data_IF_058917165191
#
_entry.id   IF_058917165191
#
_cell.length_a   1.000
_cell.length_b   1.000
_cell.length_c   1.000
_cell.angle_alpha   90.00
_cell.angle_beta   90.00
_cell.angle_gamma   90.00
#
_symmetry.space_group_name_H-M   'P 1'
#
loop_
_entity.id
_entity.type
_entity.pdbx_description
1 polymer ?
#
# COMPACT_ATOMS: atom_id res chain seq x y z
N UNK A 1 41.81 -4.33 34.85
CA UNK A 1 41.39 -2.90 34.44
C UNK A 1 40.20 -2.53 33.68
N UNK A 2 39.27 -2.00 34.86
CA UNK A 2 38.77 -0.37 34.95
C UNK A 2 38.76 0.15 33.92
N UNK A 3 37.29 0.29 33.89
CA UNK A 3 36.85 1.93 34.07
C UNK A 3 36.93 2.88 33.08
N UNK A 4 36.26 3.53 32.29
CA UNK A 4 35.50 4.98 32.54
C UNK A 4 34.02 5.36 32.13
N UNK A 5 33.15 5.23 33.03
CA UNK A 5 32.20 6.35 32.87
C UNK A 5 32.59 7.75 33.16
N UNK A 6 32.03 8.65 32.01
CA UNK A 6 32.27 10.38 32.57
C UNK A 6 30.62 11.19 32.08
N UNK A 7 30.30 11.68 33.11
CA UNK A 7 29.05 12.11 33.39
C UNK A 7 29.33 13.46 32.75
N UNK A 8 28.03 14.32 32.32
CA UNK A 8 27.13 15.43 32.86
C UNK A 8 27.77 16.52 33.18
N UNK A 9 27.57 17.51 32.51
CA UNK A 9 27.01 19.09 33.21
C UNK A 9 26.16 19.63 32.51
N UNK A 10 25.47 20.21 33.45
CA UNK A 10 24.47 21.13 33.75
C UNK A 10 25.02 22.60 33.40
N UNK A 11 24.40 23.67 32.63
CA UNK A 11 24.23 25.39 33.51
C UNK A 11 22.54 25.58 33.12
N UNK A 12 22.01 25.84 34.07
CA UNK A 12 20.62 26.34 34.25
C UNK A 12 21.33 27.79 34.02
N UNK A 13 20.35 29.34 33.37
CA UNK A 13 19.62 30.13 34.76
C UNK A 13 18.97 31.44 33.47
N UNK A 14 17.55 31.91 33.54
CA UNK A 14 16.56 32.91 33.17
C UNK A 14 17.15 33.87 33.77
N UNK A 15 16.55 35.31 33.46
CA UNK A 15 15.71 35.85 34.35
C UNK A 15 14.41 36.69 33.81
N UNK A 16 13.45 36.91 34.49
CA UNK A 16 12.30 37.61 34.56
C UNK A 16 12.38 39.28 35.12
N UNK A 17 11.78 40.26 34.37
CA UNK A 17 10.98 41.41 35.22
C UNK A 17 10.28 42.08 33.79
N UNK A 18 9.08 42.13 33.88
CA UNK A 18 8.53 43.66 34.45
C UNK A 18 8.93 44.38 33.10
N UNK A 19 7.25 45.40 32.64
CA UNK A 19 6.24 46.17 33.12
C UNK A 19 5.43 46.39 32.03
N UNK A 20 3.76 46.29 32.38
CA UNK A 20 2.51 46.59 31.69
C UNK A 20 1.99 48.19 32.18
N UNK A 21 1.61 48.90 31.02
CA UNK A 21 0.44 50.22 31.64
C UNK A 21 -0.91 50.05 31.22
N UNK A 22 -1.68 49.99 32.06
CA UNK A 22 -2.97 50.17 32.04
C UNK A 22 -3.90 51.10 31.07
N UNK A 23 -5.04 50.62 30.80
CA UNK A 23 -6.12 51.28 30.20
C UNK A 23 -6.72 52.80 30.04
N UNK A 24 -7.22 53.41 29.29
CA UNK A 24 -7.85 54.49 29.11
C UNK A 24 -9.22 53.92 28.18
N UNK A 25 -10.44 54.47 28.56
CA UNK A 25 -11.85 55.11 28.34
C UNK A 25 -12.32 53.83 27.54
N UNK A 26 -14.11 53.58 27.38
CA UNK A 26 -15.38 53.45 26.36
C UNK A 26 -16.05 54.63 26.63
N UNK A 27 -16.67 55.16 25.65
CA UNK A 27 -18.14 55.32 25.85
C UNK A 27 -19.30 54.35 25.41
N UNK A 28 -20.67 54.63 26.37
CA UNK A 28 -21.48 53.32 25.42
C UNK A 28 -22.55 53.59 24.29
N UNK A 29 -23.23 52.53 23.67
CA UNK A 29 -24.54 52.47 23.78
C UNK A 29 -25.06 53.64 22.96
N UNK A 30 -25.98 52.80 21.60
CA UNK A 30 -27.22 52.95 21.13
C UNK A 30 -27.44 52.15 20.06
N UNK A 31 -29.32 51.94 20.95
CA UNK A 31 -30.19 51.04 19.83
C UNK A 31 -30.40 50.30 18.69
N UNK A 32 -30.96 48.79 19.40
CA UNK A 32 -31.34 47.85 18.21
C UNK A 32 -32.66 48.23 17.75
N UNK A 33 -33.43 47.57 16.61
CA UNK A 33 -34.81 46.72 16.24
C UNK A 33 -34.71 45.24 16.88
N UNK A 34 -35.79 45.16 16.95
CA UNK A 34 -35.95 43.40 17.41
C UNK A 34 -36.50 42.42 16.16
N UNK A 35 -35.84 41.63 16.15
CA UNK A 35 -36.55 40.07 15.80
C UNK A 35 -37.36 40.14 14.12
N UNK A 36 -36.98 38.58 13.85
CA UNK A 36 -37.63 37.38 13.36
C UNK A 36 -36.72 36.22 13.66
N UNK A 37 -38.07 35.31 14.52
CA UNK A 37 -37.60 33.85 14.72
C UNK A 37 -37.38 33.30 13.94
N UNK A 38 -36.26 32.50 13.74
CA UNK A 38 -36.01 31.07 13.04
C UNK A 38 -35.73 30.15 14.55
N UNK A 39 -36.56 29.35 14.87
CA UNK A 39 -36.37 28.59 15.99
C UNK A 39 -35.73 27.08 15.54
N UNK A 40 -34.10 27.32 15.95
CA UNK A 40 -33.18 25.64 15.97
C UNK A 40 -33.71 25.13 16.23
N UNK A 41 -33.93 23.58 16.40
CA UNK A 41 -34.93 22.73 16.61
C UNK A 41 -33.66 21.85 17.11
N UNK A 42 -33.04 22.55 18.04
CA UNK A 42 -32.22 21.67 19.40
C UNK A 42 -31.70 21.90 20.61
N UNK A 43 -32.92 22.19 21.74
CA UNK A 43 -33.17 21.98 22.85
C UNK A 43 -33.61 20.90 22.71
N UNK A 44 -32.86 19.59 23.22
CA UNK A 44 -33.40 19.15 24.92
C UNK A 44 -32.60 17.90 25.06
N UNK A 45 -31.70 17.89 26.03
CA UNK A 45 -31.58 16.77 27.48
C UNK A 45 -31.30 15.69 26.88
N UNK A 46 -29.99 15.45 26.33
CA UNK A 46 -29.43 14.03 27.51
C UNK A 46 -28.17 13.37 26.79
N UNK A 47 -27.11 12.98 27.58
CA UNK A 47 -26.00 13.15 27.22
C UNK A 47 -25.78 11.78 25.92
N UNK A 48 -25.50 12.61 24.72
CA UNK A 48 -25.73 11.30 23.51
C UNK A 48 -24.67 11.84 23.53
N UNK A 49 -23.22 10.93 23.14
CA UNK A 49 -22.06 10.68 22.66
C UNK A 49 -22.43 10.62 21.09
N UNK A 50 -22.08 11.55 20.82
CA UNK A 50 -21.03 11.57 18.96
C UNK A 50 -22.43 11.93 18.26
N UNK A 51 -23.38 13.16 18.41
CA UNK A 51 -24.34 13.39 17.32
C UNK A 51 -23.67 13.87 16.27
N UNK A 52 -22.64 14.38 15.95
CA UNK A 52 -21.89 14.47 14.63
C UNK A 52 -21.05 13.44 13.77
N UNK A 53 -21.17 12.52 14.36
CA UNK A 53 -20.07 11.20 13.77
C UNK A 53 -21.16 10.47 12.66
N UNK A 54 -22.69 10.41 12.99
CA UNK A 54 -23.83 9.81 12.60
C UNK A 54 -24.87 10.62 11.62
N UNK A 55 -23.67 11.74 11.00
CA UNK A 55 -24.31 12.77 10.09
C UNK A 55 -24.95 11.88 8.82
N UNK A 56 -23.72 11.12 8.36
CA UNK A 56 -24.26 10.37 7.45
C UNK A 56 -25.11 9.12 7.06
N UNK A 57 -25.59 8.71 8.75
CA UNK A 57 -26.89 7.93 8.25
C UNK A 57 -27.92 8.99 8.84
N UNK A 58 -27.99 10.17 9.47
CA UNK A 58 -28.95 10.95 9.74
C UNK A 58 -29.60 11.33 8.45
N UNK A 59 -28.47 11.55 7.69
CA UNK A 59 -28.80 12.42 5.94
C UNK A 59 -29.14 11.23 5.27
N UNK A 60 -28.91 10.24 5.13
CA UNK A 60 -28.88 8.50 4.53
C UNK A 60 -27.80 8.71 3.76
N UNK A 61 -26.82 9.04 3.93
CA UNK A 61 -25.47 9.41 2.79
C UNK A 61 -24.88 7.88 2.87
N UNK A 62 -24.94 6.95 1.55
CA UNK A 62 -24.03 5.90 1.58
C UNK A 62 -22.88 5.87 1.74
N UNK A 63 -21.85 5.19 2.26
CA UNK A 63 -20.66 5.66 1.91
C UNK A 63 -20.39 4.62 0.53
N UNK A 64 -20.70 3.77 0.66
CA UNK A 64 -20.47 2.87 -0.26
C UNK A 64 -21.98 1.74 -1.25
N UNK A 65 -21.97 1.15 -2.10
CA UNK A 65 -23.19 0.87 -2.69
C UNK A 65 -23.63 -0.63 -2.20
N UNK A 66 -22.51 -1.12 -1.21
CA UNK A 66 -23.74 -2.26 -0.17
C UNK A 66 -24.33 -1.76 0.74
N UNK A 67 -24.32 -0.67 1.36
CA UNK A 67 -24.77 -0.14 2.94
C UNK A 67 -26.07 0.40 1.69
N UNK A 68 -25.96 1.53 0.34
CA UNK A 68 -26.90 1.82 0.33
C UNK A 68 -28.01 0.63 -0.39
N UNK A 69 -27.44 -0.52 -0.91
CA UNK A 69 -28.51 -1.95 -1.34
C UNK A 69 -28.58 -2.54 -0.12
N UNK A 70 -28.12 -2.45 1.45
CA UNK A 70 -29.14 -3.33 2.91
C UNK A 70 -29.39 -2.25 3.19
N UNK A 71 -29.64 -0.83 3.35
CA UNK A 71 -30.30 0.33 4.02
C UNK A 71 -31.34 0.70 3.11
N UNK A 72 -31.66 -0.16 1.82
CA UNK A 72 -32.67 0.70 0.73
C UNK A 72 -32.85 2.27 0.40
N UNK A 73 -31.46 2.90 0.60
CA UNK A 73 -31.48 4.40 0.52
C UNK A 73 -31.60 4.70 -0.85
N UNK A 74 -31.02 3.74 -1.62
CA UNK A 74 -31.35 3.92 -3.52
C UNK A 74 -30.81 4.73 -4.29
N UNK A 75 -29.80 5.27 -3.84
CA UNK A 75 -28.92 6.51 -4.03
C UNK A 75 -27.92 6.20 -5.45
N UNK A 76 -27.57 5.29 -5.56
CA UNK A 76 -26.85 4.55 -6.12
C UNK A 76 -27.58 4.03 -7.59
N UNK A 77 -27.41 4.82 -9.04
CA UNK A 77 -28.12 4.86 -10.13
C UNK A 77 -28.31 3.25 -10.83
N UNK A 78 -26.84 2.70 -10.63
CA UNK A 78 -26.05 1.08 -11.14
C UNK A 78 -26.73 0.15 -9.85
N UNK A 79 -26.96 0.35 -9.13
CA UNK A 79 -27.23 -0.72 -7.71
C UNK A 79 -25.70 -1.51 -7.56
N UNK A 80 -25.67 -2.29 -6.56
CA UNK A 80 -24.74 -3.15 -6.32
C UNK A 80 -24.81 -4.62 -7.05
N UNK A 81 -23.12 -5.39 -7.57
CA UNK A 81 -23.08 -6.30 -7.66
C UNK A 81 -22.90 -6.93 -6.32
N UNK A 82 -23.36 -8.08 -5.92
CA UNK A 82 -23.11 -8.71 -4.60
C UNK A 82 -22.03 -9.89 -5.03
N UNK A 83 -21.02 -9.84 -4.51
CA UNK A 83 -19.77 -10.23 -4.71
C UNK A 83 -20.26 -11.97 -3.66
N UNK A 84 -19.27 -13.44 -4.26
CA UNK A 84 -19.69 -14.25 -3.13
C UNK A 84 -18.41 -14.32 -2.07
N UNK A 85 -18.35 -15.35 -0.71
CA UNK A 85 -17.63 -14.80 0.60
C UNK A 85 -16.30 -14.86 0.10
N UNK A 86 -16.11 -15.87 -0.65
CA UNK A 86 -14.76 -16.62 -1.61
C UNK A 86 -14.19 -15.01 -2.28
N UNK A 87 -14.58 -14.25 -2.45
CA UNK A 87 -13.78 -13.02 -3.35
C UNK A 87 -13.66 -11.84 -2.06
N UNK A 88 -14.00 -11.79 -1.37
CA UNK A 88 -13.86 -11.19 -0.07
C UNK A 88 -12.96 -11.35 1.26
N UNK A 89 -13.04 -12.90 1.45
CA UNK A 89 -12.00 -13.56 2.08
C UNK A 89 -11.42 -14.89 1.61
N UNK A 90 -10.51 -15.26 2.32
CA UNK A 90 -10.05 -16.67 1.87
C UNK A 90 -8.30 -16.95 2.43
N UNK A 91 -8.53 -18.49 2.16
CA UNK A 91 -7.36 -19.00 2.13
C UNK A 91 -6.28 -18.59 0.84
N UNK A 92 -4.91 -18.36 0.67
CA UNK A 92 -4.54 -18.47 -0.76
C UNK A 92 -4.22 -20.22 -1.20
N UNK A 93 -4.14 -20.06 -2.45
CA UNK A 93 -4.23 -21.65 -2.72
C UNK A 93 -2.27 -21.27 -3.89
N UNK A 94 -1.93 -22.54 -3.92
CA UNK A 94 -0.73 -22.84 -4.87
C UNK A 94 -1.34 -22.30 -6.11
N UNK A 95 -0.93 -21.44 -6.77
CA UNK A 95 -0.63 -20.55 -8.31
C UNK A 95 0.09 -21.05 -9.12
N UNK A 96 1.20 -22.25 -8.90
CA UNK A 96 2.43 -22.62 -9.63
C UNK A 96 1.49 -23.29 -10.81
N UNK A 97 2.96 -23.57 -11.89
CA UNK A 97 2.75 -23.60 -13.45
C UNK A 97 1.53 -24.75 -13.63
N UNK A 98 1.43 -25.17 -14.52
CA UNK A 98 0.03 -26.64 -14.78
C UNK A 98 0.67 -28.13 -14.42
N UNK A 99 1.98 -28.46 -14.11
CA UNK A 99 2.82 -29.45 -13.55
C UNK A 99 2.77 -29.75 -11.96
N UNK A 100 2.31 -28.54 -11.02
CA UNK A 100 2.07 -28.66 -9.80
C UNK A 100 0.75 -29.65 -9.54
N UNK A 101 1.10 -30.38 -8.73
CA UNK A 101 -0.13 -31.52 -8.60
C UNK A 101 -0.67 -30.82 -7.11
N UNK A 102 -0.23 -29.77 -6.41
CA UNK A 102 -0.89 -28.74 -5.04
C UNK A 102 -1.81 -27.78 -5.74
N UNK A 103 -1.51 -27.19 -7.37
CA UNK A 103 -2.28 -26.42 -8.18
C UNK A 103 -4.05 -26.03 -7.32
N UNK A 104 -3.87 -24.84 -7.35
CA UNK A 104 -5.16 -24.75 -7.02
C UNK A 104 -6.01 -25.02 -5.60
N UNK A 105 -4.77 -25.63 -4.64
CA UNK A 105 -5.24 -26.46 -3.21
C UNK A 105 -4.82 -25.14 -2.55
N UNK A 106 -4.91 -25.29 -1.26
CA UNK A 106 -5.50 -24.40 -0.17
C UNK A 106 -3.56 -24.45 0.63
N UNK A 107 -2.94 -23.32 0.67
CA UNK A 107 -1.44 -23.57 1.05
C UNK A 107 -1.31 -24.29 2.23
N UNK A 108 -0.71 -25.01 2.52
CA UNK A 108 -0.36 -25.68 3.41
C UNK A 108 0.57 -24.62 4.92
N UNK A 109 -0.29 -25.21 6.28
CA UNK A 109 0.63 -24.71 7.12
C UNK A 109 1.02 -25.60 7.94
N UNK A 110 1.74 -25.42 9.19
CA UNK A 110 1.89 -26.07 10.10
C UNK A 110 1.08 -26.29 10.94
N UNK A 111 0.27 -25.44 11.11
CA UNK A 111 -0.41 -25.24 12.07
C UNK A 111 -2.17 -25.50 11.74
N UNK A 112 -2.88 -25.27 12.37
CA UNK A 112 -4.24 -25.92 11.28
C UNK A 112 -5.54 -24.42 11.28
N UNK A 113 -5.18 -24.39 10.06
CA UNK A 113 -6.00 -22.66 9.47
C UNK A 113 -6.96 -23.58 8.77
N UNK A 114 -8.57 -23.15 9.18
CA UNK A 114 -9.47 -23.18 8.29
C UNK A 114 -9.07 -23.25 6.86
N UNK A 115 -9.49 -24.30 6.21
CA UNK A 115 -9.63 -24.16 5.00
C UNK A 115 -11.13 -24.29 4.44
N UNK A 116 -12.08 -23.60 5.24
CA UNK A 116 -13.18 -24.18 4.66
C UNK A 116 -13.98 -22.87 3.45
N UNK A 117 -12.91 -21.72 3.57
CA UNK A 117 -13.01 -20.86 2.29
C UNK A 117 -11.70 -20.63 1.81
N UNK A 118 -11.80 -20.53 0.31
CA UNK A 118 -10.93 -20.29 -0.49
C UNK A 118 -10.72 -19.76 -1.11
N UNK A 119 -10.07 -17.88 -1.35
CA UNK A 119 -10.07 -16.79 -1.81
C UNK A 119 -10.52 -17.53 -3.23
N UNK A 120 -11.23 -16.58 -4.39
CA UNK A 120 -11.26 -17.64 -5.61
C UNK A 120 -11.11 -16.14 -6.13
N UNK A 121 -10.35 -16.16 -6.99
CA UNK A 121 -9.95 -14.85 -8.44
C UNK A 121 -10.89 -14.55 -9.01
N UNK A 122 -10.88 -13.18 -9.32
CA UNK A 122 -12.26 -13.16 -10.56
C UNK A 122 -11.46 -13.17 -11.83
N UNK A 123 -11.80 -14.08 -12.71
CA UNK A 123 -11.12 -14.38 -14.03
C UNK A 123 -12.10 -13.32 -15.02
N UNK A 124 -11.38 -12.34 -15.15
CA UNK A 124 -10.95 -11.05 -15.73
C UNK A 124 -12.23 -10.50 -16.90
N UNK A 125 -13.50 -11.93 -17.05
CA UNK A 125 -13.83 -11.57 -18.27
C UNK A 125 -16.04 -11.63 -17.78
N UNK A 126 -16.15 -10.94 -16.80
CA UNK A 126 -17.73 -11.71 -16.62
C UNK A 126 -19.27 -11.00 -16.64
N UNK A 127 -18.25 -9.46 -16.57
CA UNK A 127 -19.44 -8.16 -16.88
C UNK A 127 -18.66 -7.23 -17.52
N UNK A 128 -19.34 -7.28 -19.03
CA UNK A 128 -19.29 -6.23 -19.93
C UNK A 128 -18.57 -4.73 -19.80
N UNK A 129 -19.44 -4.39 -18.95
CA UNK A 129 -19.46 -3.11 -18.23
C UNK A 129 -18.70 -3.07 -16.85
N UNK A 130 -17.83 -2.74 -16.55
CA UNK A 130 -17.12 -2.71 -15.25
C UNK A 130 -17.26 -1.27 -15.06
N UNK A 131 -17.88 -0.83 -14.20
CA UNK A 131 -18.34 1.05 -14.03
C UNK A 131 -17.00 1.29 -13.46
N UNK A 132 -16.34 0.71 -12.61
CA UNK A 132 -15.34 1.12 -11.32
C UNK A 132 -14.01 0.80 -11.69
N UNK A 133 -13.19 1.36 -12.68
CA UNK A 133 -11.65 0.64 -13.00
C UNK A 133 -10.73 1.26 -12.15
N UNK A 134 -10.84 1.77 -10.76
CA UNK A 134 -9.89 2.11 -9.62
C UNK A 134 -9.62 1.19 -9.24
N UNK A 135 -8.69 1.27 -8.72
CA UNK A 135 -7.37 0.19 -8.24
C UNK A 135 -7.88 -0.52 -6.54
N UNK A 136 -8.49 0.27 -5.91
CA UNK A 136 -9.42 -0.28 -5.35
C UNK A 136 -10.14 -1.15 -5.48
N UNK A 137 -10.71 -1.41 -6.33
CA UNK A 137 -11.77 -2.34 -6.90
C UNK A 137 -10.81 -3.52 -8.32
N UNK A 138 -10.32 -2.74 -8.97
CA UNK A 138 -9.36 -3.87 -9.65
C UNK A 138 -8.81 -4.68 -8.35
N UNK A 139 -7.68 -4.61 -7.37
CA UNK A 139 -7.03 -4.75 -7.06
C UNK A 139 -8.04 -6.06 -5.85
N UNK A 140 -9.27 -5.86 -5.67
CA UNK A 140 -10.30 -6.82 -5.10
C UNK A 140 -10.46 -7.87 -5.83
N UNK A 141 -10.25 -7.81 -7.20
CA UNK A 141 -10.48 -9.19 -8.02
C UNK A 141 -9.37 -10.04 -7.89
N UNK A 142 -7.85 -9.34 -7.74
CA UNK A 142 -6.57 -10.25 -7.52
C UNK A 142 -6.51 -10.79 -5.79
N UNK A 143 -6.72 -10.14 -4.82
CA UNK A 143 -6.63 -10.10 -3.53
C UNK A 143 -7.68 -9.62 -2.61
N UNK A 144 -7.40 -9.75 -1.64
CA UNK A 144 -8.57 -9.95 -0.30
C UNK A 144 -8.35 -8.78 0.11
N UNK A 145 -9.12 -7.85 0.69
CA UNK A 145 -8.97 -6.49 1.04
C UNK A 145 -8.32 -6.24 2.19
N UNK A 146 -9.27 -7.37 2.92
CA UNK A 146 -8.62 -7.12 4.43
C UNK A 146 -6.79 -7.95 4.69
N UNK A 147 -6.90 -8.74 3.84
CA UNK A 147 -5.59 -9.93 3.88
C UNK A 147 -6.67 -11.27 3.32
N UNK A 148 -5.51 -12.35 3.00
CA UNK A 148 -5.51 -13.71 3.25
C UNK A 148 -5.80 -14.00 5.28
N UNK A 149 -6.67 -15.11 5.04
CA UNK A 149 -6.69 -16.04 6.31
C UNK A 149 -5.83 -16.69 6.62
N UNK A 150 -4.72 -16.08 7.59
CA UNK A 150 -3.54 -16.55 7.58
C UNK A 150 -3.30 -17.08 9.44
N UNK A 151 -2.19 -17.60 9.67
CA UNK A 151 -2.11 -18.37 10.68
C UNK A 151 -2.24 -16.73 11.65
N UNK A 152 -2.50 -16.88 13.15
CA UNK A 152 -2.84 -15.93 13.51
C UNK A 152 -2.03 -15.95 15.22
N UNK A 153 -1.16 -15.61 15.68
CA UNK A 153 -0.73 -15.22 16.87
C UNK A 153 -1.37 -16.34 18.12
N UNK A 154 -2.40 -15.76 18.28
CA UNK A 154 -3.71 -15.36 19.34
C UNK A 154 -4.36 -16.87 19.15
N UNK A 155 -4.21 -17.40 17.83
CA UNK A 155 -5.18 -18.43 17.73
C UNK A 155 -4.38 -19.74 16.97
N UNK A 156 -3.33 -20.07 16.89
CA UNK A 156 -2.52 -20.72 16.39
C UNK A 156 -1.30 -21.35 16.95
N UNK A 157 -0.73 -20.50 17.84
CA UNK A 157 0.56 -20.65 18.33
C UNK A 157 0.42 -21.26 20.13
N UNK A 158 0.49 -22.18 20.47
CA UNK A 158 0.62 -22.39 21.81
C UNK A 158 1.43 -21.69 22.77
N UNK A 159 2.71 -21.43 22.21
CA UNK A 159 4.00 -20.97 22.39
C UNK A 159 4.41 -19.86 21.81
N UNK A 160 5.33 -19.14 22.51
CA UNK A 160 6.00 -18.22 21.96
C UNK A 160 7.05 -18.78 21.18
N UNK A 161 7.94 -20.09 21.87
CA UNK A 161 8.44 -20.55 20.56
C UNK A 161 8.18 -21.39 19.69
N UNK A 162 7.09 -21.49 19.73
CA UNK A 162 6.61 -22.14 18.19
C UNK A 162 6.28 -21.26 17.33
N UNK A 163 5.89 -19.88 17.37
CA UNK A 163 6.15 -18.89 16.96
C UNK A 163 7.57 -18.15 16.38
N UNK A 164 8.57 -18.49 17.04
CA UNK A 164 10.14 -18.05 17.04
C UNK A 164 10.80 -19.08 15.95
N UNK A 165 10.28 -20.23 16.02
CA UNK A 165 10.28 -21.39 15.49
C UNK A 165 9.72 -21.08 14.20
N UNK A 166 8.59 -20.91 13.84
CA UNK A 166 7.84 -20.73 12.62
C UNK A 166 8.62 -19.56 11.61
N UNK A 167 8.84 -18.22 12.58
CA UNK A 167 9.32 -17.33 12.02
C UNK A 167 11.22 -17.83 11.06
N UNK A 168 11.80 -18.02 12.37
CA UNK A 168 13.22 -18.80 11.50
C UNK A 168 13.23 -19.47 10.67
N UNK A 169 12.39 -20.43 10.45
CA UNK A 169 11.80 -21.28 9.16
C UNK A 169 11.28 -20.93 8.18
N UNK A 170 10.79 -19.34 7.91
CA UNK A 170 10.05 -18.75 6.88
C UNK A 170 8.56 -18.87 6.67
N UNK A 171 7.87 -19.92 8.18
CA UNK A 171 6.89 -20.20 7.82
C UNK A 171 5.97 -19.25 8.01
N UNK A 172 6.46 -18.02 9.55
CA UNK A 172 5.48 -17.29 9.76
C UNK A 172 6.35 -15.64 9.37
N UNK A 173 5.82 -14.82 9.00
CA UNK A 173 6.50 -13.66 9.40
C UNK A 173 5.48 -12.88 10.66
N UNK A 174 6.11 -11.83 11.44
CA UNK A 174 5.28 -11.05 12.35
C UNK A 174 4.50 -9.94 12.18
N UNK A 175 3.66 -10.33 12.62
CA UNK A 175 2.57 -8.87 12.53
C UNK A 175 3.16 -7.83 13.49
N UNK A 176 4.03 -6.77 12.56
CA UNK A 176 4.66 -5.74 13.43
C UNK A 176 3.19 -4.95 13.68
N UNK A 177 3.30 -4.63 15.32
CA UNK A 177 1.89 -4.31 16.06
C UNK A 177 2.27 -2.60 16.63
N UNK A 178 3.42 -2.09 16.00
CA UNK A 178 3.67 -0.66 16.01
C UNK A 178 2.89 0.16 15.24
N UNK A 179 1.91 0.82 15.80
CA UNK A 179 1.03 1.78 15.41
C UNK A 179 1.92 3.01 15.05
N UNK A 180 2.78 3.31 15.08
CA UNK A 180 3.80 4.64 15.33
C UNK A 180 4.42 5.04 13.97
N UNK A 181 4.15 3.73 12.59
CA UNK A 181 5.30 4.41 11.66
C UNK A 181 4.26 4.24 10.47
N UNK A 182 3.44 5.52 9.12
CA UNK A 182 2.87 5.35 8.47
C UNK A 182 3.46 4.17 7.20
N UNK A 183 4.55 2.93 7.95
CA UNK A 183 4.73 2.19 6.89
C UNK A 183 4.08 0.75 7.60
N UNK A 184 4.11 0.78 8.57
CA UNK A 184 3.55 -0.58 9.33
C UNK A 184 2.19 -1.11 9.76
N UNK A 185 1.30 -1.08 9.51
CA UNK A 185 -0.01 -1.40 9.72
C UNK A 185 -1.02 -2.49 8.99
N UNK A 186 0.06 -2.65 7.52
CA UNK A 186 -0.66 -3.03 6.74
C UNK A 186 0.30 -4.49 5.67
N UNK A 187 0.56 -5.15 6.77
CA UNK A 187 1.56 -6.37 6.08
C UNK A 187 0.70 -7.51 5.75
N UNK A 188 -0.59 -7.55 5.93
CA UNK A 188 -1.68 -7.99 5.90
C UNK A 188 -2.53 -7.46 4.92
N UNK A 189 -2.64 -6.41 5.05
CA UNK A 189 -3.89 -6.08 4.14
C UNK A 189 -3.15 -5.40 2.73
N UNK A 190 -4.78 -4.95 1.59
CA UNK A 190 -4.18 -4.71 0.51
C UNK A 190 -3.63 -3.06 0.53
N UNK A 191 -2.35 -2.69 0.09
CA UNK A 191 -2.01 -1.65 -0.13
C UNK A 191 -3.17 -0.36 -0.80
N UNK A 192 -3.44 0.06 -0.20
CA UNK A 192 -4.64 1.41 -0.89
C UNK A 192 -3.91 2.27 -2.17
N UNK A 193 -4.41 2.54 -2.51
CA UNK A 193 -3.51 3.53 -3.95
C UNK A 193 -2.76 4.73 -3.46
N UNK A 194 -3.36 5.21 -2.30
CA UNK A 194 -2.43 6.47 -1.61
C UNK A 194 -1.31 6.11 -0.87
N UNK A 195 -1.33 4.66 -0.45
CA UNK A 195 -0.22 4.10 0.23
C UNK A 195 1.37 3.40 -0.58
N UNK A 196 0.53 3.26 -1.59
CA UNK A 196 1.53 2.98 -3.03
C UNK A 196 2.15 3.83 -3.58
N UNK A 197 1.42 4.92 -3.76
CA UNK A 197 2.16 6.13 -3.95
C UNK A 197 3.15 7.07 -3.33
N UNK A 198 2.46 6.48 -1.68
CA UNK A 198 3.60 7.25 -0.64
C UNK A 198 4.57 6.17 -0.15
N UNK A 199 4.93 5.37 -0.23
CA UNK A 199 5.86 4.55 -0.25
C UNK A 199 6.52 4.55 -1.65
N UNK A 200 5.69 4.83 -2.73
CA UNK A 200 6.97 5.41 -3.63
C UNK A 200 7.74 6.27 -3.85
N UNK A 201 6.86 7.32 -3.65
CA UNK A 201 7.57 8.48 -3.29
C UNK A 201 8.84 8.56 -2.29
N UNK A 202 8.49 7.71 -1.25
CA UNK A 202 9.73 8.01 -0.23
C UNK A 202 10.79 7.20 -0.76
N UNK A 203 10.83 6.14 -1.80
CA UNK A 203 11.50 5.16 -2.23
C UNK A 203 12.28 6.29 -3.26
N UNK A 204 11.40 6.69 -4.58
CA UNK A 204 12.23 7.64 -5.12
C UNK A 204 13.34 8.89 -4.57
N UNK A 205 12.22 9.41 -3.66
CA UNK A 205 13.13 10.64 -2.62
C UNK A 205 14.62 10.17 -2.68
N UNK A 206 14.51 8.71 -1.46
CA UNK A 206 16.09 8.17 -0.95
C UNK A 206 16.74 7.67 -2.53
N UNK A 207 16.70 7.48 -3.39
CA UNK A 207 17.33 6.94 -4.21
C UNK A 207 17.81 8.33 -4.95
N UNK A 208 17.52 9.38 -5.61
CA UNK A 208 17.80 10.64 -6.11
C UNK A 208 18.54 11.54 -4.55
N UNK A 209 18.89 11.23 -3.82
CA UNK A 209 19.63 11.51 -2.26
C UNK A 209 20.79 10.52 -2.37
N UNK A 210 20.82 9.53 -2.77
CA UNK A 210 21.92 8.17 -3.18
C UNK A 210 22.75 8.38 -4.59
N UNK A 211 22.06 8.75 -5.91
CA UNK A 211 22.68 9.10 -6.86
C UNK A 211 22.39 9.54 -7.71
N UNK A 212 22.29 10.75 -8.10
CA UNK A 212 20.91 11.70 -9.05
C UNK A 212 21.41 11.21 -10.20
N UNK A 213 22.67 10.96 -10.60
CA UNK A 213 23.27 10.61 -11.81
C UNK A 213 23.06 9.24 -12.13
N UNK A 214 22.66 8.14 -11.58
CA UNK A 214 22.34 6.84 -12.23
C UNK A 214 21.54 6.81 -13.08
N UNK A 215 21.97 5.90 -14.38
CA UNK A 215 20.77 5.64 -15.67
C UNK A 215 19.98 4.91 -14.96
N UNK A 216 19.90 4.10 -14.37
CA UNK A 216 19.60 2.58 -14.12
C UNK A 216 18.03 3.28 -13.22
N UNK A 217 18.68 4.04 -12.33
CA UNK A 217 16.88 4.34 -10.89
C UNK A 217 15.64 4.37 -11.43
N UNK A 218 15.12 4.35 -12.48
CA UNK A 218 14.08 4.37 -13.28
C UNK A 218 13.98 2.81 -13.13
N UNK A 219 14.24 2.29 -13.19
CA UNK A 219 14.01 0.50 -13.60
C UNK A 219 13.90 0.17 -12.37
N UNK A 220 14.58 0.42 -11.35
CA UNK A 220 14.47 0.03 -9.93
C UNK A 220 13.35 0.77 -9.35
N UNK A 221 12.54 1.98 -9.80
CA UNK A 221 11.79 2.21 -9.46
C UNK A 221 10.33 1.68 -9.97
N UNK A 222 10.21 1.39 -11.07
CA UNK A 222 9.33 0.50 -11.80
C UNK A 222 9.49 -0.48 -11.32
N UNK A 223 10.29 -1.47 -10.74
CA UNK A 223 10.22 -2.45 -10.38
C UNK A 223 9.86 -2.21 -8.81
N UNK A 224 10.12 -1.51 -8.22
CA UNK A 224 9.46 -1.09 -6.85
C UNK A 224 7.55 -0.91 -6.78
N UNK A 225 7.36 0.06 -7.83
CA UNK A 225 6.16 0.13 -7.71
C UNK A 225 5.18 -0.97 -8.52
N UNK A 226 6.06 -1.83 -9.45
CA UNK A 226 5.73 -3.05 -10.02
C UNK A 226 4.82 -3.98 -8.36
N UNK A 227 6.09 -4.47 -7.59
CA UNK A 227 6.06 -4.95 -5.93
C UNK A 227 4.76 -4.48 -5.27
N UNK A 228 5.16 -3.04 -5.41
CA UNK A 228 3.87 -2.75 -4.40
C UNK A 228 2.46 -3.02 -5.08
N UNK A 229 2.18 -2.63 -6.58
CA UNK A 229 0.98 -2.51 -7.12
C UNK A 229 0.59 -4.50 -6.75
N UNK A 230 1.56 -5.05 -7.09
CA UNK A 230 0.85 -6.86 -7.10
C UNK A 230 1.00 -6.86 -5.45
N UNK A 231 1.14 -5.93 -4.58
CA UNK A 231 0.75 -6.83 -3.15
C UNK A 231 1.83 -7.82 -2.49
N UNK A 232 3.35 -7.37 -2.80
CA UNK A 232 4.35 -8.58 -2.77
C UNK A 232 4.45 -8.69 -1.12
N UNK A 233 3.83 -8.17 -0.35
CA UNK A 233 3.62 -8.21 1.08
C UNK A 233 2.74 -9.70 1.25
N UNK A 234 1.95 -9.63 0.48
CA UNK A 234 0.99 -10.87 0.68
C UNK A 234 1.01 -12.20 -0.18
N UNK A 235 1.60 -11.94 -1.16
CA UNK A 235 2.15 -12.96 -2.07
C UNK A 235 3.51 -12.71 -3.02
N UNK A 236 4.76 -12.91 -2.48
CA UNK A 236 5.60 -12.70 -3.16
C UNK A 236 6.00 -13.33 -3.95
N UNK A 237 5.70 -14.20 -4.14
CA UNK A 237 6.08 -15.21 -5.94
C UNK A 237 5.43 -14.86 -6.48
N UNK A 238 4.21 -14.65 -6.71
CA UNK A 238 3.72 -14.30 -7.71
C UNK A 238 4.14 -12.74 -8.45
N UNK A 239 4.39 -11.90 -7.02
CA UNK A 239 4.52 -10.59 -7.33
C UNK A 239 5.99 -10.71 -8.38
N UNK A 240 7.46 -11.45 -7.48
CA UNK A 240 8.32 -11.31 -7.94
C UNK A 240 8.40 -12.19 -9.61
N UNK A 241 7.59 -13.08 -9.81
CA UNK A 241 7.08 -13.67 -11.53
C UNK A 241 6.73 -12.06 -12.40
N UNK A 242 5.82 -11.38 -12.10
CA UNK A 242 5.65 -10.35 -12.83
C UNK A 242 6.54 -8.89 -12.90
N UNK A 243 7.32 -8.94 -11.75
CA UNK A 243 8.35 -7.73 -11.73
C UNK A 243 9.76 -8.52 -11.97
N UNK A 244 10.03 -9.50 -12.00
CA UNK A 244 11.18 -10.13 -12.56
C UNK A 244 12.12 -9.08 -13.34
N UNK A 245 10.80 -9.14 -15.20
CA UNK A 245 11.50 -8.04 -15.85
C UNK A 245 12.15 -7.07 -15.55
N UNK A 246 11.94 -6.32 -14.85
CA UNK A 246 12.61 -4.76 -14.37
C UNK A 246 13.53 -4.85 -13.80
N UNK A 247 13.91 -6.15 -12.78
CA UNK A 247 14.75 -6.18 -12.56
C UNK A 247 16.10 -6.99 -13.04
N UNK A 248 15.24 -7.53 -14.36
CA UNK A 248 16.32 -8.06 -15.79
C UNK A 248 17.52 -7.12 -16.46
N UNK A 249 16.44 -5.66 -16.83
CA UNK A 249 16.88 -4.76 -17.19
C UNK A 249 17.68 -3.75 -15.94
N UNK A 250 17.09 -3.83 -14.84
CA UNK A 250 18.15 -3.20 -14.29
C UNK A 250 19.42 -3.15 -14.19
N UNK A 251 19.61 -4.75 -13.83
CA UNK A 251 21.00 -5.67 -13.88
C UNK A 251 21.70 -5.51 -15.08
N UNK A 252 21.26 -5.16 -16.31
CA UNK A 252 21.82 -5.12 -17.76
C UNK A 252 22.46 -3.68 -17.25
N UNK A 253 21.57 -2.65 -17.09
CA UNK A 253 21.33 -1.13 -16.86
C UNK A 253 22.70 -1.32 -16.31
N UNK A 254 22.95 -1.77 -14.84
CA UNK A 254 24.13 -1.98 -14.21
C UNK A 254 25.46 -2.05 -14.63
N UNK A 255 24.94 -3.33 -15.61
CA UNK A 255 26.79 -3.76 -16.17
C UNK A 255 26.85 -2.77 -17.55
N UNK A 256 25.92 -2.09 -18.14
CA UNK A 256 26.17 -0.82 -19.07
C UNK A 256 26.86 0.37 -18.94
N UNK A 257 26.11 0.55 -17.68
CA UNK A 257 27.26 1.96 -16.67
C UNK A 257 28.20 1.51 -16.78
N UNK A 258 28.45 0.24 -15.83
CA UNK A 258 30.02 -0.10 -15.63
C UNK A 258 31.02 -0.19 -16.94
N UNK A 259 30.16 -0.76 -17.75
CA UNK A 259 31.20 -0.94 -18.70
C UNK A 259 31.44 0.37 -19.99
N UNK A 260 30.62 1.51 -19.42
CA UNK A 260 30.96 2.78 -20.30
C UNK A 260 31.80 3.81 -19.00
N UNK A 261 31.76 3.22 -18.17
CA UNK A 261 32.21 4.18 -17.25
C UNK A 261 34.09 3.73 -16.71
N UNK A 262 34.37 2.03 -16.99
CA UNK A 262 35.55 1.86 -16.91
C UNK A 262 36.10 1.07 -18.65
N UNK A 263 35.21 1.85 -20.02
CA UNK A 263 36.08 2.05 -20.92
C UNK A 263 35.97 0.68 -21.81
N UNK A 264 35.27 -0.54 -21.08
CA UNK A 264 35.17 -1.58 -21.77
C UNK A 264 34.94 -1.61 -22.83
N UNK A 265 35.84 -2.19 -24.29
CA UNK A 265 35.16 -2.93 -25.37
C UNK A 265 35.94 -3.45 -25.76
N UNK A 266 35.15 -3.98 -26.98
CA UNK A 266 35.58 -5.24 -27.79
C UNK A 266 35.69 -5.03 -29.78
N UNK A 267 36.69 -5.77 -30.08
CA UNK A 267 37.04 -5.76 -31.58
C UNK A 267 36.41 -6.04 -32.29
N UNK A 268 35.80 -5.64 -33.10
CA UNK A 268 34.04 -6.20 -33.87
C UNK A 268 35.11 -6.75 -35.28
N UNK A 269 34.50 -7.86 -35.65
CA UNK A 269 34.59 -8.36 -36.61
C UNK A 269 34.31 -7.56 -38.12
N UNK A 270 35.17 -7.77 -38.86
CA UNK A 270 35.07 -6.79 -40.48
C UNK A 270 33.21 -7.63 -41.05
N UNK A 271 32.60 -6.76 -41.75
CA UNK A 271 31.62 -6.76 -41.61
C UNK A 271 31.08 -7.77 -42.68
N UNK A 272 30.25 -8.92 -42.44
CA UNK A 272 30.18 -10.07 -43.09
C UNK A 272 29.34 -9.59 -44.94
N UNK A 273 30.08 -10.29 -45.87
CA UNK A 273 29.64 -9.85 -47.24
C UNK A 273 28.37 -10.15 -47.42
N UNK A 274 27.33 -10.57 -46.61
CA UNK A 274 25.72 -10.69 -47.19
C UNK A 274 25.29 -10.06 -45.67
N UNK A 275 26.02 -9.04 -45.39
CA UNK A 275 25.12 -8.52 -44.21
C UNK A 275 23.47 -7.69 -44.88
N UNK A 276 23.75 -7.74 -45.58
CA UNK A 276 22.27 -7.02 -46.47
C UNK A 276 21.61 -8.39 -46.96
N UNK A 277 20.15 -8.98 -46.85
CA UNK A 277 20.08 -9.57 -47.31
C UNK A 277 19.21 -9.39 -49.23
N UNK A 278 19.03 -7.79 -49.57
CA UNK A 278 19.10 -7.81 -50.82
C UNK A 278 19.67 -6.36 -50.71
N UNK A 279 20.62 -6.48 -52.37
CA UNK A 279 21.49 -5.19 -52.54
C UNK A 279 20.54 -3.79 -52.50
N UNK A 280 19.58 -3.59 -52.44
CA UNK A 280 18.79 -2.61 -52.67
C UNK A 280 17.98 -1.98 -50.96
N UNK A 281 18.48 -3.62 -50.23
CA UNK A 281 17.67 -2.86 -49.15
C UNK A 281 18.65 -1.67 -48.14
N UNK A 282 17.73 -0.96 -47.44
CA UNK A 282 18.61 -0.21 -46.48
C UNK A 282 19.12 -1.12 -45.54
N UNK A 283 20.32 -0.21 -44.98
CA UNK A 283 21.79 -0.52 -44.45
C UNK A 283 21.68 0.48 -43.44
N UNK A 284 20.66 0.22 -42.03
CA UNK A 284 20.76 1.01 -40.96
C UNK A 284 22.12 0.87 -39.67
N UNK A 285 22.73 1.72 -40.01
CA UNK A 285 24.08 1.33 -38.70
C UNK A 285 23.40 1.43 -37.33
N UNK A 286 23.91 0.32 -36.65
CA UNK A 286 24.10 0.42 -35.47
C UNK A 286 24.54 0.80 -34.64
N UNK A 287 24.50 1.88 -33.35
CA UNK A 287 26.16 1.55 -32.94
C UNK A 287 26.50 0.54 -31.91
#
# INVERSE_FOLDING_TARGET
>A
MELNKGNISHCEDAPKSEDAPKSVDAPKSVDAPKKENAQSPFDDTNGGKNNDSILDVIKKIPINPFIDSNENINKYKYGVEKKKIQRYTGVPVYEEEDKDHKKNQPVDYPFPVSKSVIFEKNKVNKSEDRININYSNIASDLYPEEGFKTPNRKKHFSSDWEMLLAHNHGLYNFKNTDHNTIVNKDMYALNTENDIRNKLNLYVERINVDNPNDACKYLAIEEYKCLLTHSFHMNPDVSNQKCVKWFNEYMQCKWDEHKLNYGYNYIGNRRNKKSKAYIAAPDYQYS
#
